data_IF_563839302026
#
_entry.id   IF_563839302026
#
_cell.length_a   1.000
_cell.length_b   1.000
_cell.length_c   1.000
_cell.angle_alpha   90.00
_cell.angle_beta   90.00
_cell.angle_gamma   90.00
#
_symmetry.space_group_name_H-M   'P 1'
#
loop_
_entity.id
_entity.type
_entity.pdbx_description
1 polymer ?
#
# COMPACT_ATOMS: atom_id res chain seq x y z
N UNK A 1 -1.47 -15.27 19.64
CA UNK A 1 -0.69 -14.14 19.53
C UNK A 1 -2.14 -13.05 18.63
N UNK A 2 -1.74 -10.91 19.51
CA UNK A 2 -3.02 -10.84 18.90
C UNK A 2 -2.75 -9.87 17.40
N UNK A 3 -3.42 -8.79 17.09
CA UNK A 3 -2.98 -8.54 16.01
C UNK A 3 -2.27 -7.50 15.28
N UNK A 4 -2.00 -7.10 16.64
CA UNK A 4 -0.52 -5.90 17.15
C UNK A 4 1.08 -6.22 16.74
N UNK A 5 0.54 -7.59 17.86
CA UNK A 5 1.93 -8.56 18.00
C UNK A 5 2.55 -9.33 16.52
N UNK A 6 1.48 -9.68 15.67
CA UNK A 6 1.34 -10.19 14.39
C UNK A 6 1.98 -9.24 13.81
N UNK A 7 1.54 -8.02 13.45
CA UNK A 7 2.02 -6.99 12.42
C UNK A 7 3.05 -7.08 12.78
N UNK A 8 3.26 -6.84 14.13
CA UNK A 8 4.72 -6.00 14.38
C UNK A 8 6.24 -6.89 14.09
N UNK A 9 5.84 -8.20 14.36
CA UNK A 9 6.47 -9.36 14.26
C UNK A 9 6.74 -8.96 12.51
N UNK A 10 6.24 -8.58 11.34
CA UNK A 10 6.32 -8.39 10.36
C UNK A 10 7.05 -7.34 9.79
N UNK A 11 7.01 -6.19 10.63
CA UNK A 11 7.41 -5.20 10.84
C UNK A 11 9.16 -4.83 11.24
N UNK A 12 9.29 -6.24 11.79
CA UNK A 12 10.88 -6.71 12.81
C UNK A 12 11.25 -7.61 11.87
N UNK A 13 10.78 -8.24 10.54
CA UNK A 13 11.03 -9.41 9.99
C UNK A 13 11.69 -8.84 8.83
N UNK A 14 12.50 -9.87 8.38
CA UNK A 14 13.48 -9.59 7.14
C UNK A 14 12.67 -8.63 5.63
N UNK A 15 11.47 -8.67 5.74
CA UNK A 15 11.22 -8.59 4.14
C UNK A 15 10.79 -6.73 4.57
N UNK A 16 11.01 -6.28 5.81
CA UNK A 16 10.44 -4.62 5.97
C UNK A 16 11.97 -4.30 5.82
N UNK A 17 12.54 -5.07 5.67
CA UNK A 17 14.25 -4.20 5.27
C UNK A 17 14.70 -4.48 3.70
N UNK A 18 13.82 -5.15 2.74
CA UNK A 18 13.99 -5.18 1.83
C UNK A 18 14.03 -3.80 0.67
N UNK A 19 13.96 -3.54 -0.26
CA UNK A 19 13.81 -2.17 -1.26
C UNK A 19 13.06 -2.81 -2.66
N UNK A 20 12.04 -1.84 -2.51
CA UNK A 20 11.32 -2.03 -4.22
C UNK A 20 11.42 -1.51 -5.08
N UNK A 21 12.48 -1.11 -5.22
CA UNK A 21 13.08 0.12 -6.16
C UNK A 21 13.04 1.53 -5.73
N UNK A 22 12.60 1.58 -4.60
CA UNK A 22 13.12 3.17 -3.88
C UNK A 22 14.23 3.53 -3.13
N UNK A 23 14.19 4.59 -2.20
CA UNK A 23 15.19 4.96 -1.77
C UNK A 23 15.27 4.45 -0.30
N UNK A 24 14.17 3.86 -0.22
CA UNK A 24 14.04 3.79 1.11
C UNK A 24 12.91 2.18 1.82
N UNK A 25 13.67 1.02 2.86
CA UNK A 25 12.83 0.16 2.91
C UNK A 25 11.36 0.26 2.98
N UNK A 26 10.98 -1.23 2.67
CA UNK A 26 9.52 -1.29 2.95
C UNK A 26 9.14 -1.02 4.21
N UNK A 27 9.43 -1.32 5.05
CA UNK A 27 9.23 -0.91 6.34
C UNK A 27 9.34 0.76 6.84
N UNK A 28 10.45 1.19 6.45
CA UNK A 28 10.37 2.71 6.11
C UNK A 28 9.17 3.63 5.78
N UNK A 29 8.94 3.20 4.12
CA UNK A 29 7.82 3.76 3.84
C UNK A 29 6.69 3.31 3.91
N UNK A 30 6.21 2.59 4.57
CA UNK A 30 5.44 2.31 5.24
C UNK A 30 4.92 2.97 6.51
N UNK A 31 5.88 3.31 7.44
CA UNK A 31 5.68 4.09 8.26
C UNK A 31 6.36 5.63 8.41
N UNK A 32 6.39 5.43 7.05
CA UNK A 32 7.08 7.20 6.77
C UNK A 32 5.51 7.28 6.17
N UNK A 33 4.42 6.67 5.12
CA UNK A 33 3.09 7.00 4.76
C UNK A 33 2.06 7.54 5.90
N UNK A 34 2.07 6.52 7.30
CA UNK A 34 1.31 6.36 8.26
C UNK A 34 1.79 7.83 9.09
N UNK A 35 2.66 8.37 8.87
CA UNK A 35 3.11 9.32 10.10
C UNK A 35 3.03 10.58 9.29
N UNK A 36 2.77 10.40 7.84
CA UNK A 36 2.34 11.71 7.10
C UNK A 36 0.82 11.60 7.85
N UNK A 37 0.24 10.91 7.29
CA UNK A 37 -1.19 10.74 7.17
C UNK A 37 -2.02 11.22 8.68
N UNK A 38 -1.14 10.33 9.93
CA UNK A 38 -1.30 11.40 11.23
C UNK A 38 -0.85 12.72 10.82
N UNK A 39 0.16 13.02 10.45
CA UNK A 39 0.40 14.30 10.75
C UNK A 39 -0.37 15.59 9.73
N UNK A 40 -1.26 14.88 8.72
CA UNK A 40 -2.26 15.49 8.78
C UNK A 40 -3.29 15.48 8.86
N UNK A 41 -3.52 14.88 9.99
CA UNK A 41 -5.17 14.84 11.11
C UNK A 41 -6.19 13.56 10.61
N UNK A 42 -5.38 13.16 9.70
CA UNK A 42 -6.36 12.26 8.92
C UNK A 42 -7.24 11.12 9.94
N UNK A 43 -8.20 10.43 10.10
CA UNK A 43 -8.81 9.30 10.99
C UNK A 43 -7.91 8.50 11.13
N UNK A 44 -8.18 7.81 12.31
CA UNK A 44 -7.49 6.55 12.45
C UNK A 44 -7.13 5.57 11.60
N UNK A 45 -8.78 5.26 11.05
CA UNK A 45 -8.83 4.02 10.07
C UNK A 45 -7.68 4.26 8.98
N UNK A 46 -7.80 5.78 8.73
CA UNK A 46 -7.23 5.76 7.55
C UNK A 46 -5.86 6.21 7.92
N UNK A 47 -5.13 6.26 8.46
CA UNK A 47 -3.61 6.30 9.35
C UNK A 47 -3.07 4.96 9.17
N UNK A 48 -3.88 3.91 10.15
CA UNK A 48 -4.11 2.43 10.03
C UNK A 48 -3.66 2.08 8.25
N UNK A 49 -4.76 2.69 7.33
CA UNK A 49 -4.69 2.22 6.01
C UNK A 49 -3.62 2.58 5.22
N UNK A 50 -2.86 3.98 5.68
CA UNK A 50 -1.60 4.22 4.97
C UNK A 50 -0.32 3.29 5.73
N UNK A 51 -0.50 3.36 6.92
CA UNK A 51 0.62 2.31 7.64
C UNK A 51 0.59 1.16 6.39
N UNK A 52 -0.28 0.27 6.61
CA UNK A 52 -0.68 -1.34 5.82
C UNK A 52 -0.48 -1.54 4.50
N UNK A 53 -0.92 -0.05 3.58
CA UNK A 53 -1.19 -0.29 2.50
C UNK A 53 -0.31 -1.28 1.90
N UNK A 54 0.70 -1.37 2.29
CA UNK A 54 1.67 -2.74 0.94
C UNK A 54 2.26 -4.03 2.18
N UNK A 55 1.08 -3.87 3.27
CA UNK A 55 1.90 -5.30 4.16
C UNK A 55 1.60 -6.71 3.08
N UNK A 56 0.78 -6.57 2.16
CA UNK A 56 1.20 -7.78 1.56
C UNK A 56 2.54 -7.96 0.87
N UNK A 57 3.33 -6.62 1.22
CA UNK A 57 5.11 -7.00 0.50
C UNK A 57 5.11 -8.04 1.64
N UNK A 58 5.40 -7.82 2.63
CA UNK A 58 5.79 -8.01 4.02
C UNK A 58 5.63 -9.48 4.26
N UNK A 59 4.54 -10.18 3.35
CA UNK A 59 3.67 -11.26 3.57
C UNK A 59 4.15 -11.78 2.71
N UNK A 60 5.18 -11.70 1.63
CA UNK A 60 5.63 -12.36 0.14
C UNK A 60 4.43 -12.43 -0.37
N UNK A 61 3.55 -12.04 -0.46
CA UNK A 61 2.01 -12.51 -1.24
C UNK A 61 2.57 -11.30 -2.21
N UNK A 62 2.89 -10.68 -3.00
CA UNK A 62 3.08 -10.17 -3.87
C UNK A 62 4.25 -10.68 -4.79
N UNK A 63 5.12 -12.04 -4.69
CA UNK A 63 6.54 -12.18 -5.37
C UNK A 63 5.98 -13.24 -5.44
N UNK A 64 4.83 -14.29 -6.86
CA UNK A 64 4.88 -15.36 -6.92
C UNK A 64 6.30 -15.84 -7.77
N UNK A 65 7.23 -16.56 -6.81
CA UNK A 65 7.57 -17.66 -7.82
C UNK A 65 8.92 -17.27 -8.40
N UNK A 66 9.83 -16.09 -7.90
CA UNK A 66 11.08 -15.98 -8.37
C UNK A 66 11.91 -16.19 -7.29
N UNK A 67 11.58 -17.06 -6.57
CA UNK A 67 13.18 -17.64 -4.91
C UNK A 67 13.52 -19.20 -5.63
N UNK A 68 14.32 -18.72 -6.47
CA UNK A 68 15.14 -20.12 -7.25
C UNK A 68 14.93 -20.74 -8.24
N UNK A 69 15.39 -20.61 -9.32
CA UNK A 69 15.23 -21.69 -10.47
C UNK A 69 15.16 -20.96 -12.10
N UNK A 70 16.97 -21.20 -11.95
CA UNK A 70 16.84 -21.17 -13.99
C UNK A 70 15.94 -21.82 -14.38
N UNK A 71 15.07 -20.94 -15.52
CA UNK A 71 13.77 -21.92 -16.49
C UNK A 71 13.40 -21.13 -16.89
N UNK A 72 13.51 -20.85 -18.24
CA UNK A 72 12.25 -19.55 -18.74
C UNK A 72 10.92 -19.86 -18.96
N UNK A 73 10.25 -19.46 -18.29
CA UNK A 73 8.81 -19.50 -19.50
C UNK A 73 8.37 -17.90 -19.19
N UNK A 74 8.03 -17.32 -20.42
CA UNK A 74 7.18 -15.96 -20.36
C UNK A 74 5.68 -16.50 -20.20
N UNK A 75 5.00 -16.34 -19.22
CA UNK A 75 3.62 -16.28 -19.05
C UNK A 75 3.04 -15.21 -17.84
N UNK A 76 2.84 -14.24 -18.68
CA UNK A 76 1.92 -13.37 -17.56
C UNK A 76 1.97 -12.30 -16.63
N UNK A 77 2.87 -11.30 -16.74
CA UNK A 77 3.00 -10.29 -16.22
C UNK A 77 2.16 -9.55 -16.01
N UNK A 78 0.89 -9.64 -16.08
CA UNK A 78 -0.12 -8.94 -16.24
C UNK A 78 -1.03 -8.73 -14.94
N UNK A 79 -0.71 -9.21 -13.62
CA UNK A 79 -1.82 -9.49 -12.36
C UNK A 79 -0.95 -9.31 -11.50
N UNK A 80 0.93 -9.67 -11.59
CA UNK A 80 1.30 -9.54 -10.02
C UNK A 80 1.78 -8.37 -9.01
N UNK A 81 1.40 -6.95 -9.83
CA UNK A 81 1.41 -5.59 -9.47
C UNK A 81 0.30 -4.97 -8.26
N UNK A 82 -1.01 -5.94 -9.08
CA UNK A 82 -2.29 -5.43 -8.30
C UNK A 82 -2.51 -6.41 -6.70
N UNK A 83 -2.22 -7.54 -7.18
CA UNK A 83 -2.29 -8.41 -6.18
C UNK A 83 -2.34 -8.33 -4.46
N UNK A 84 -1.04 -7.13 -4.11
CA UNK A 84 0.00 -7.11 -2.93
C UNK A 84 -1.50 -6.51 -2.07
N UNK A 85 -1.96 -5.15 -2.81
CA UNK A 85 -3.11 -4.32 -2.20
C UNK A 85 -4.19 -5.40 -1.96
N UNK A 86 -5.11 -6.62 -2.60
CA UNK A 86 -6.15 -6.95 -2.40
C UNK A 86 -5.31 -8.04 -1.21
N UNK A 87 -4.51 -9.04 -1.69
CA UNK A 87 -4.08 -10.09 -0.77
C UNK A 87 -4.14 -9.07 1.18
N UNK A 88 -3.23 -8.31 1.08
CA UNK A 88 -2.78 -7.66 2.45
C UNK A 88 -4.16 -6.86 3.04
N UNK A 89 -5.06 -7.02 2.05
CA UNK A 89 -6.56 -6.34 2.62
C UNK A 89 -7.26 -7.30 3.06
N UNK A 90 -7.39 -8.39 2.36
CA UNK A 90 -7.91 -9.59 2.65
C UNK A 90 -7.39 -10.16 4.13
N UNK A 91 -6.29 -10.52 3.61
CA UNK A 91 -5.79 -10.46 5.39
C UNK A 91 -5.81 -9.68 6.33
N UNK A 92 -6.12 -8.32 6.33
CA UNK A 92 -6.00 -7.56 7.01
C UNK A 92 -7.81 -7.88 7.45
N UNK A 93 -8.50 -8.41 6.92
CA UNK A 93 -9.71 -8.32 7.32
C UNK A 93 -10.18 -9.20 8.40
N UNK A 94 -9.45 -10.68 8.64
CA UNK A 94 -9.87 -10.86 10.40
C UNK A 94 -9.68 -9.90 11.57
N UNK A 95 -9.16 -8.70 11.43
CA UNK A 95 -8.88 -7.94 12.38
C UNK A 95 -9.46 -6.54 12.44
N UNK A 96 -9.87 -6.14 10.82
CA UNK A 96 -10.07 -4.84 10.56
C UNK A 96 -11.39 -4.84 9.94
N UNK A 97 -11.97 -3.93 10.42
CA UNK A 97 -13.50 -3.12 9.45
C UNK A 97 -12.73 -2.54 7.82
N UNK A 98 -13.86 -2.52 7.40
CA UNK A 98 -13.71 -2.48 5.87
C UNK A 98 -12.86 -0.49 5.89
N UNK A 99 -13.08 0.44 6.79
CA UNK A 99 -12.35 1.57 6.82
C UNK A 99 -11.13 1.63 7.23
N UNK A 100 -10.42 0.55 7.14
CA UNK A 100 -9.00 0.12 6.97
C UNK A 100 -8.62 -0.51 6.05
N UNK A 101 -9.35 -1.46 5.90
CA UNK A 101 -8.70 -2.73 4.39
C UNK A 101 -9.30 -1.95 3.22
N UNK A 102 -10.47 -1.40 2.72
CA UNK A 102 -11.17 -0.99 1.50
C UNK A 102 -10.00 0.09 0.91
N UNK A 103 -9.01 1.02 1.56
CA UNK A 103 -8.20 2.04 1.24
C UNK A 103 -7.20 1.05 0.62
N UNK A 104 -6.61 0.11 1.46
CA UNK A 104 -5.39 -0.62 1.54
C UNK A 104 -5.80 -1.49 0.48
N UNK A 105 -6.97 -2.31 0.21
CA UNK A 105 -7.14 -2.71 -1.46
C UNK A 105 -7.24 -1.67 -2.64
N UNK A 106 -7.72 -0.91 -3.07
CA UNK A 106 -8.10 0.12 -3.72
C UNK A 106 -6.47 1.16 -4.02
N UNK A 107 -5.57 1.57 -3.20
CA UNK A 107 -4.51 2.30 -3.35
C UNK A 107 -3.74 2.34 -4.48
N UNK A 108 -3.93 1.18 -5.40
CA UNK A 108 -3.13 0.49 -6.19
C UNK A 108 -4.05 1.16 -7.45
N UNK A 109 -5.64 0.90 -7.67
CA UNK A 109 -6.61 1.85 -8.27
C UNK A 109 -6.37 3.08 -8.37
N UNK A 110 -6.21 3.65 -7.06
CA UNK A 110 -5.89 5.02 -6.85
C UNK A 110 -4.99 5.91 -7.70
N UNK A 111 -3.97 5.42 -7.53
CA UNK A 111 -3.08 5.35 -8.71
C UNK A 111 -3.65 5.45 -10.16
N UNK A 112 -3.92 4.58 -10.49
CA UNK A 112 -4.34 4.42 -11.87
C UNK A 112 -5.37 5.89 -12.20
N UNK A 113 -6.30 6.01 -10.84
CA UNK A 113 -7.38 7.14 -11.19
C UNK A 113 -6.74 8.47 -11.38
N UNK A 114 -5.75 8.62 -10.14
CA UNK A 114 -4.88 10.04 -10.25
C UNK A 114 -4.15 10.50 -11.43
N UNK A 115 -3.89 9.25 -12.11
CA UNK A 115 -3.16 9.47 -13.47
C UNK A 115 -3.79 9.79 -14.41
N UNK A 116 -5.33 9.41 -14.06
CA UNK A 116 -6.87 9.69 -15.03
C UNK A 116 -7.41 11.01 -15.25
N UNK A 117 -7.00 11.81 -13.59
CA UNK A 117 -7.62 12.98 -13.46
C UNK A 117 -6.75 14.35 -12.84
N UNK A 118 -5.62 13.90 -12.40
CA UNK A 118 -4.78 14.93 -12.39
C UNK A 118 -3.36 15.42 -13.25
N UNK A 119 -3.72 16.59 -14.08
CA UNK A 119 -2.80 16.92 -14.89
C UNK A 119 -1.56 16.63 -14.55
N UNK A 120 -0.30 16.27 -15.04
CA UNK A 120 1.17 16.35 -13.72
C UNK A 120 1.48 14.99 -13.12
N UNK A 121 0.37 14.93 -12.71
CA UNK A 121 0.58 13.34 -11.66
C UNK A 121 1.42 12.08 -12.00
N UNK A 122 1.26 12.12 -12.98
CA UNK A 122 2.16 11.12 -13.77
C UNK A 122 3.79 11.55 -13.62
N UNK A 123 4.12 12.90 -13.88
CA UNK A 123 5.04 13.06 -13.54
C UNK A 123 5.92 13.30 -12.23
N UNK A 124 4.93 13.24 -11.24
CA UNK A 124 5.33 13.27 -9.67
C UNK A 124 5.60 11.47 -9.42
N UNK A 125 5.49 10.76 -10.02
CA UNK A 125 5.99 9.57 -9.87
C UNK A 125 6.74 9.36 -9.92
N UNK A 126 7.46 8.42 -8.86
CA UNK A 126 8.96 7.50 -9.29
C UNK A 126 9.20 6.63 -10.35
N UNK A 127 10.48 6.17 -10.56
CA UNK A 127 10.44 5.27 -11.77
C UNK A 127 9.44 3.75 -11.67
N UNK A 128 9.25 3.25 -10.24
CA UNK A 128 8.75 2.18 -10.32
C UNK A 128 6.94 2.21 -10.41
N UNK A 129 6.59 3.12 -9.45
CA UNK A 129 5.30 3.28 -9.72
C UNK A 129 4.42 3.26 -11.38
N UNK A 130 5.93 3.92 -12.08
CA UNK A 130 5.41 4.81 -13.61
C UNK A 130 5.63 2.66 -13.99
N UNK A 131 6.63 2.63 -13.98
CA UNK A 131 6.70 1.19 -14.64
C UNK A 131 5.71 0.30 -14.53
N UNK A 132 5.29 -0.04 -13.01
CA UNK A 132 4.17 -0.79 -13.02
C UNK A 132 2.76 -0.23 -13.57
N UNK A 133 2.56 0.90 -13.61
CA UNK A 133 1.23 1.67 -13.92
C UNK A 133 0.84 0.83 -15.41
N UNK A 134 2.07 0.73 -16.19
CA UNK A 134 1.59 0.16 -17.41
C UNK A 134 0.87 -1.56 -17.73
N UNK A 135 1.84 -2.40 -16.26
CA UNK A 135 0.88 -3.64 -16.24
C UNK A 135 -0.13 -3.57 -15.60
N UNK A 136 -0.84 -2.32 -14.61
CA UNK A 136 -1.61 -2.68 -14.21
C UNK A 136 -3.03 -1.95 -15.04
N UNK A 137 -2.84 -1.57 -16.39
CA UNK A 137 -3.87 -1.32 -17.55
C UNK A 137 -3.40 0.36 -17.59
N UNK A 138 -2.66 1.09 -17.17
CA UNK A 138 -2.42 2.36 -17.18
C UNK A 138 -3.55 3.06 -16.78
N UNK A 139 -3.39 4.90 -17.05
CA UNK A 139 -4.79 5.71 -16.21
C UNK A 139 -6.26 4.87 -16.56
N UNK A 140 -6.65 5.46 -15.87
CA UNK A 140 -8.26 4.78 -16.32
C UNK A 140 -9.14 5.35 -16.44
N UNK A 141 -10.10 4.80 -17.62
CA UNK A 141 -11.21 5.38 -18.77
C UNK A 141 -11.82 5.70 -17.96
N UNK A 142 -12.95 6.76 -18.49
CA UNK A 142 -13.72 7.04 -17.73
C UNK A 142 -14.97 6.71 -17.60
N UNK A 143 -15.55 5.21 -17.52
CA UNK A 143 -16.24 4.18 -16.99
C UNK A 143 -15.47 3.47 -16.13
N UNK A 144 -14.32 3.53 -15.78
CA UNK A 144 -13.41 2.89 -14.55
C UNK A 144 -13.25 3.77 -13.99
N UNK A 145 -13.53 5.24 -14.14
CA UNK A 145 -13.50 6.36 -13.09
C UNK A 145 -14.70 6.62 -12.39
N UNK A 146 -15.85 6.13 -13.17
CA UNK A 146 -17.21 6.22 -12.90
C UNK A 146 -17.74 5.60 -11.64
N UNK A 147 -16.84 4.07 -11.90
CA UNK A 147 -17.04 2.90 -10.94
C UNK A 147 -16.19 3.14 -9.90
N UNK A 148 -14.80 3.78 -10.07
CA UNK A 148 -14.41 3.67 -9.00
C UNK A 148 -14.76 4.76 -7.83
N UNK A 149 -14.96 6.01 -8.01
CA UNK A 149 -15.43 6.94 -7.58
C UNK A 149 -17.08 6.80 -7.05
N UNK A 150 -17.90 5.32 -7.17
CA UNK A 150 -18.96 5.15 -6.78
C UNK A 150 -18.44 4.29 -5.47
N UNK A 151 -17.26 3.64 -5.41
CA UNK A 151 -16.70 2.95 -4.36
C UNK A 151 -16.74 3.43 -3.01
N UNK A 152 -17.73 2.86 -2.14
CA UNK A 152 -17.22 3.37 -0.78
C UNK A 152 -15.65 3.36 0.21
N UNK A 153 -14.81 4.63 0.35
CA UNK A 153 -13.75 4.00 0.54
C UNK A 153 -12.99 5.06 -0.39
N UNK A 154 -13.58 5.49 -1.74
CA UNK A 154 -12.43 5.48 -2.67
C UNK A 154 -11.53 7.05 -2.59
N UNK A 155 -12.56 8.05 -1.93
CA UNK A 155 -11.26 8.82 -1.44
C UNK A 155 -10.39 8.63 -0.52
N UNK A 156 -10.48 7.79 0.61
CA UNK A 156 -9.55 7.36 1.45
C UNK A 156 -8.81 6.75 0.68
N UNK A 157 -8.86 6.34 -0.30
CA UNK A 157 -7.67 5.22 -1.05
C UNK A 157 -7.19 6.47 -1.56
N UNK A 158 -7.35 7.14 -2.24
CA UNK A 158 -7.06 8.33 -2.77
C UNK A 158 -6.10 9.05 -2.01
N UNK A 159 -6.40 9.10 -0.48
CA UNK A 159 -5.55 9.95 0.28
C UNK A 159 -4.28 9.40 0.67
N UNK A 160 -4.61 7.94 1.02
CA UNK A 160 -3.49 6.85 1.02
C UNK A 160 -2.64 6.80 0.02
N UNK A 161 -3.18 6.90 -1.38
CA UNK A 161 -1.96 6.60 -2.42
C UNK A 161 -0.95 8.13 -2.28
N UNK A 162 -1.76 9.10 -2.12
CA UNK A 162 -0.68 10.35 -2.03
C UNK A 162 0.41 10.14 -1.00
N UNK A 163 -0.20 9.67 0.13
CA UNK A 163 1.17 9.29 1.24
C UNK A 163 2.30 8.51 1.16
N UNK A 164 1.82 7.42 0.39
CA UNK A 164 2.48 6.25 -0.62
C UNK A 164 3.57 6.97 -1.54
N UNK A 165 2.83 7.73 -1.99
CA UNK A 165 3.80 8.46 -3.30
C UNK A 165 4.89 9.50 -2.58
N UNK A 166 4.37 10.06 -1.30
CA UNK A 166 5.31 11.02 -0.47
C UNK A 166 6.21 10.13 0.37
N UNK A 167 6.05 9.15 0.82
CA UNK A 167 6.94 8.18 1.73
C UNK A 167 7.80 7.85 1.45
N UNK A 168 9.32 8.35 0.60
CA UNK A 168 9.73 7.86 -0.51
C UNK A 168 10.71 8.31 0.24
N UNK A 169 11.62 9.64 0.90
CA UNK A 169 12.38 10.41 1.89
C UNK A 169 13.44 9.97 2.76
N UNK A 170 14.78 9.35 2.13
CA UNK A 170 15.55 8.83 3.16
C UNK A 170 16.13 9.56 4.03
N UNK A 171 16.19 10.92 3.79
CA UNK A 171 16.64 11.75 4.85
C UNK A 171 15.46 11.98 6.16
N UNK A 172 14.06 11.39 5.78
CA UNK A 172 13.05 11.20 7.15
C UNK A 172 13.01 9.81 7.83
N UNK A 173 13.51 9.74 9.07
CA UNK A 173 13.63 8.70 9.64
C UNK A 173 12.08 8.52 10.52
N UNK A 174 11.22 7.58 10.02
CA UNK A 174 10.01 7.65 10.49
C UNK A 174 9.39 7.01 12.03
N UNK A 175 8.73 7.30 12.82
CA UNK A 175 8.63 6.39 14.65
C UNK A 175 8.73 5.42 13.99
N UNK A 176 8.70 4.25 14.88
CA UNK A 176 9.00 3.00 15.03
C UNK A 176 7.70 2.45 14.92
N UNK A 177 7.42 1.15 14.42
CA UNK A 177 6.14 0.66 14.18
C UNK A 177 5.09 0.74 16.08
N UNK A 178 5.93 0.17 16.79
CA UNK A 178 5.33 0.99 18.30
C UNK A 178 4.49 2.08 18.36
N UNK A 179 5.48 2.75 18.56
CA UNK A 179 4.47 4.25 17.91
C UNK A 179 2.76 3.98 17.66
N UNK A 180 2.81 3.51 16.40
CA UNK A 180 1.60 3.30 15.92
C UNK A 180 0.80 2.07 16.15
N UNK A 181 1.04 1.47 17.55
CA UNK A 181 0.50 -0.05 17.78
C UNK A 181 -0.71 0.31 18.89
N UNK A 182 -1.00 1.82 19.75
CA UNK A 182 -2.35 1.61 20.45
C UNK A 182 -3.01 2.45 19.50
N UNK A 183 -2.74 3.02 18.58
CA UNK A 183 -4.06 3.14 17.10
C UNK A 183 -4.62 1.55 16.49
N UNK A 184 -3.81 1.03 16.17
CA UNK A 184 -4.18 -0.24 16.16
C UNK A 184 -5.04 -0.96 16.74
N UNK A 185 -4.45 -1.01 17.77
CA UNK A 185 -5.36 -1.79 18.93
C UNK A 185 -6.75 -1.03 19.17
N UNK A 186 -6.93 0.25 18.87
CA UNK A 186 -8.08 0.57 18.96
C UNK A 186 -8.96 0.54 18.01
N UNK A 187 -8.11 0.00 16.71
CA UNK A 187 -9.44 -0.37 15.24
C UNK A 187 -9.51 -2.25 15.68
N UNK A 188 -8.57 -2.57 16.25
CA UNK A 188 -9.46 -4.39 16.23
C UNK A 188 -10.49 -4.82 16.43
N UNK A 189 -11.54 -5.52 15.73
CA UNK A 189 -12.89 -6.11 15.99
C UNK A 189 -12.93 -6.93 17.25
N UNK A 190 -13.52 -6.66 17.97
CA UNK A 190 -14.22 -7.65 18.98
C UNK A 190 -14.72 -8.80 18.27
#
# INVERSE_FOLDING_TARGET
MTAVETLGKLFAGPGAHDYLGEPVTIGEHMRQAGALAQAAGAERAIVAAALLHDIGHLRGEGDDGSRGGSGGSSRGASSAGDRHGEAGARWLSQWFGGAVTEPVRLHVAAKRYLCATEPGYLGLLSAEPVRTLVWQGGPMKPDERAAFEALPHARDAVAVRRWDDAAKDPAVAPPGFGHFAPLLAALVRA
#
